data_IF_790810745940
#
_entry.id   IF_790810745940
#
_cell.length_a   1.000
_cell.length_b   1.000
_cell.length_c   1.000
_cell.angle_alpha   90.00
_cell.angle_beta   90.00
_cell.angle_gamma   90.00
#
_symmetry.space_group_name_H-M   'P 1'
#
loop_
_entity.id
_entity.type
_entity.pdbx_description
1 polymer ?
#
# COMPACT_ATOMS: atom_id res chain seq x y z
N UNK A 1 -68.94 -41.35 12.97
CA UNK A 1 -68.62 -39.76 13.41
C UNK A 1 -67.86 -39.76 14.30
N UNK A 2 -66.41 -38.65 14.30
CA UNK A 2 -65.72 -38.01 13.64
C UNK A 2 -64.27 -39.12 13.29
N UNK A 3 -63.83 -38.23 12.06
CA UNK A 3 -62.32 -38.34 11.51
C UNK A 3 -60.78 -38.98 12.15
N UNK A 4 -60.80 -40.36 11.56
CA UNK A 4 -59.34 -40.50 11.10
C UNK A 4 -58.49 -39.09 10.14
N UNK A 5 -57.56 -39.47 11.33
CA UNK A 5 -55.97 -39.46 10.03
C UNK A 5 -54.83 -39.06 11.53
N UNK A 6 -54.31 -39.17 12.05
CA UNK A 6 -53.15 -39.22 12.60
C UNK A 6 -51.99 -40.19 12.67
N UNK A 7 -51.19 -39.68 12.21
CA UNK A 7 -49.57 -40.35 10.88
C UNK A 7 -48.85 -39.25 10.95
N UNK A 8 -48.10 -38.49 11.46
CA UNK A 8 -47.21 -37.65 11.35
C UNK A 8 -46.74 -37.28 12.96
N UNK A 9 -45.43 -36.85 12.80
CA UNK A 9 -44.48 -36.18 13.93
C UNK A 9 -44.02 -37.47 15.29
N UNK A 10 -43.18 -37.62 15.41
CA UNK A 10 -41.75 -37.81 16.84
C UNK A 10 -40.61 -38.26 15.66
N UNK A 11 -39.61 -37.33 15.33
CA UNK A 11 -38.40 -37.33 15.82
C UNK A 11 -37.74 -35.98 15.31
N UNK A 12 -37.79 -35.29 16.42
CA UNK A 12 -36.69 -34.28 16.23
C UNK A 12 -36.64 -33.39 17.84
N UNK A 13 -35.63 -33.91 18.39
CA UNK A 13 -35.18 -32.99 19.36
C UNK A 13 -33.90 -33.64 20.38
N UNK A 14 -32.73 -34.07 19.74
CA UNK A 14 -30.80 -34.09 20.04
C UNK A 14 -30.39 -34.08 18.87
N UNK A 15 -29.76 -33.21 18.45
CA UNK A 15 -28.24 -32.84 18.23
C UNK A 15 -28.11 -31.20 17.81
N UNK A 16 -28.42 -30.45 18.95
CA UNK A 16 -27.35 -29.18 18.14
C UNK A 16 -26.23 -29.47 18.56
N UNK A 17 -25.67 -29.34 17.46
CA UNK A 17 -24.10 -29.63 17.31
C UNK A 17 -23.67 -28.06 17.30
N UNK A 18 -22.03 -27.98 17.38
CA UNK A 18 -21.16 -27.57 17.48
C UNK A 18 -21.44 -26.77 16.03
N UNK A 19 -21.53 -25.08 15.66
CA UNK A 19 -20.96 -24.66 14.57
C UNK A 19 -21.31 -23.11 14.68
N UNK A 20 -20.34 -23.05 15.42
CA UNK A 20 -19.61 -21.71 15.05
C UNK A 20 -17.66 -21.68 15.05
N UNK A 21 -17.30 -22.34 13.88
CA UNK A 21 -16.15 -22.35 13.27
C UNK A 21 -16.10 -23.01 11.81
N UNK A 22 -16.83 -22.05 11.19
CA UNK A 22 -16.26 -22.26 9.59
C UNK A 22 -16.91 -20.62 9.17
N UNK A 23 -16.26 -19.48 8.97
CA UNK A 23 -16.89 -18.74 7.81
C UNK A 23 -16.74 -18.90 6.40
N UNK A 24 -18.07 -18.25 6.10
CA UNK A 24 -18.42 -18.45 4.69
C UNK A 24 -17.73 -16.78 4.25
N UNK A 25 -17.51 -17.07 2.81
CA UNK A 25 -16.69 -15.75 2.05
C UNK A 25 -17.97 -14.87 2.72
N UNK A 26 -17.51 -13.83 2.80
CA UNK A 26 -17.94 -12.18 3.14
C UNK A 26 -19.37 -12.06 1.78
N UNK A 27 -20.82 -11.72 2.48
CA UNK A 27 -21.54 -11.71 1.93
C UNK A 27 -21.92 -10.40 0.13
N UNK A 28 -20.58 -10.72 -0.13
CA UNK A 28 -20.17 -9.63 -1.46
C UNK A 28 -19.76 -10.17 -2.16
N UNK A 29 -18.76 -11.48 -2.02
CA UNK A 29 -18.41 -11.97 -3.10
C UNK A 29 -19.22 -12.78 -3.90
N UNK A 30 -20.49 -12.84 -4.00
CA UNK A 30 -21.21 -13.37 -4.83
C UNK A 30 -21.85 -12.29 -5.82
N UNK A 31 -21.58 -10.87 -5.55
CA UNK A 31 -22.39 -9.85 -6.15
C UNK A 31 -21.78 -9.33 -7.28
N UNK A 32 -20.67 -9.98 -8.04
CA UNK A 32 -19.67 -9.40 -9.41
C UNK A 32 -19.99 -10.15 -10.24
N UNK A 33 -21.01 -11.21 -10.60
CA UNK A 33 -20.91 -12.01 -11.48
C UNK A 33 -21.91 -11.36 -12.98
N UNK A 34 -22.16 -10.35 -13.15
CA UNK A 34 -22.57 -9.77 -14.73
C UNK A 34 -21.25 -8.57 -14.76
N UNK A 35 -20.75 -8.87 -15.89
CA UNK A 35 -20.07 -8.49 -16.66
C UNK A 35 -20.39 -7.59 -17.23
N UNK A 36 -20.11 -5.99 -16.99
CA UNK A 36 -20.56 -4.88 -18.19
C UNK A 36 -19.74 -3.68 -17.86
N UNK A 37 -18.37 -4.18 -18.49
CA UNK A 37 -17.34 -2.86 -18.35
C UNK A 37 -17.56 -1.96 -19.78
N UNK A 38 -17.22 -0.50 -19.25
CA UNK A 38 -17.19 0.27 -20.40
C UNK A 38 -16.34 -0.11 -21.25
N UNK A 39 -16.93 0.58 -22.60
CA UNK A 39 -15.71 0.26 -23.99
C UNK A 39 -14.72 2.00 -23.69
N UNK A 40 -13.59 1.04 -24.09
CA UNK A 40 -12.41 2.10 -24.17
C UNK A 40 -12.55 3.07 -25.32
N UNK A 41 -12.04 4.41 -24.67
CA UNK A 41 -12.20 5.54 -25.05
C UNK A 41 -11.15 6.29 -24.34
N UNK A 42 -9.88 6.86 -24.87
CA UNK A 42 -8.77 8.02 -24.79
C UNK A 42 -9.39 9.25 -25.03
N UNK A 43 -9.86 9.65 -24.12
CA UNK A 43 -10.43 11.37 -23.13
C UNK A 43 -9.21 12.22 -23.74
N UNK A 44 -9.65 13.25 -24.54
CA UNK A 44 -8.51 14.56 -24.81
C UNK A 44 -8.47 15.29 -23.72
N UNK A 45 -8.90 15.22 -22.53
CA UNK A 45 -9.40 16.66 -22.17
C UNK A 45 -8.22 16.62 -20.69
N UNK A 46 -6.99 16.29 -20.94
CA UNK A 46 -5.82 16.74 -20.21
C UNK A 46 -5.45 18.34 -20.58
N UNK A 47 -6.20 19.06 -19.91
CA UNK A 47 -5.56 20.18 -19.71
C UNK A 47 -5.59 21.00 -18.33
N UNK A 48 -4.42 20.78 -18.07
CA UNK A 48 -4.15 21.58 -16.60
C UNK A 48 -5.35 22.56 -16.11
N UNK A 49 -5.17 22.01 -14.80
CA UNK A 49 -5.23 23.17 -13.17
C UNK A 49 -5.85 22.46 -12.11
N UNK A 50 -5.02 21.40 -11.90
CA UNK A 50 -5.02 20.63 -10.69
C UNK A 50 -4.49 21.42 -9.67
N UNK A 51 -5.38 22.11 -8.76
CA UNK A 51 -4.53 22.50 -7.52
C UNK A 51 -5.36 21.65 -6.22
N UNK A 52 -4.79 20.75 -5.24
CA UNK A 52 -5.32 20.11 -3.96
C UNK A 52 -6.43 21.75 -3.44
N UNK A 53 -7.21 21.42 -2.84
CA UNK A 53 -7.83 22.10 -2.11
C UNK A 53 -6.57 22.74 -1.54
N UNK A 54 -6.38 23.94 -1.27
CA UNK A 54 -5.36 24.69 0.33
C UNK A 54 -5.83 23.69 1.58
N UNK A 55 -5.29 23.51 2.47
CA UNK A 55 -5.17 23.33 3.32
C UNK A 55 -5.64 24.51 4.17
N UNK A 56 -6.15 24.24 5.52
CA UNK A 56 -6.78 25.29 6.06
C UNK A 56 -5.72 26.17 6.63
N UNK A 57 -6.14 27.57 6.31
CA UNK A 57 -5.06 28.91 6.25
C UNK A 57 -5.16 28.42 7.67
N UNK A 58 -3.36 28.57 8.46
CA UNK A 58 -2.71 28.43 9.49
C UNK A 58 -3.46 30.05 10.51
N UNK A 59 -3.40 29.51 11.16
CA UNK A 59 -3.24 30.85 12.49
C UNK A 59 -2.07 31.60 12.22
N UNK A 60 -1.52 32.80 11.93
CA UNK A 60 -0.27 33.40 11.24
C UNK A 60 0.28 33.13 12.64
N UNK A 61 1.17 32.28 12.71
CA UNK A 61 2.66 32.14 13.78
C UNK A 61 3.64 33.13 13.48
N UNK A 62 4.46 34.44 13.94
CA UNK A 62 5.26 34.94 13.58
C UNK A 62 6.69 34.86 13.38
N UNK A 63 7.23 34.70 12.44
CA UNK A 63 9.33 35.11 12.43
C UNK A 63 9.52 33.67 12.06
N UNK A 64 10.26 33.94 10.78
CA UNK A 64 11.48 34.85 10.07
C UNK A 64 11.45 34.72 8.80
N UNK A 65 11.27 35.88 7.64
CA UNK A 65 12.44 35.69 6.86
C UNK A 65 13.06 36.68 7.11
N UNK A 66 14.54 36.21 6.46
CA UNK A 66 15.83 36.62 6.52
C UNK A 66 15.59 37.26 4.87
N UNK A 67 15.44 38.44 4.66
CA UNK A 67 15.48 39.26 3.44
C UNK A 67 16.86 39.09 2.83
N UNK A 68 16.86 39.08 1.57
CA UNK A 68 18.00 39.91 0.54
C UNK A 68 17.50 41.10 0.19
N UNK A 69 18.69 41.51 0.14
CA UNK A 69 18.75 43.15 -0.19
C UNK A 69 20.60 43.10 -1.05
N UNK A 70 20.86 43.41 -1.96
CA UNK A 70 22.45 43.76 -2.55
C UNK A 70 22.00 45.07 -3.06
N UNK A 71 23.01 45.89 -3.77
CA UNK A 71 24.44 45.80 -3.32
C UNK A 71 25.31 47.03 -3.35
N UNK A 72 26.65 46.89 -2.77
CA UNK A 72 26.98 48.19 -2.85
C UNK A 72 28.66 47.97 -1.71
N UNK A 73 29.94 47.69 -2.24
CA UNK A 73 31.19 48.63 -1.82
C UNK A 73 31.90 47.22 -0.67
N UNK A 74 32.72 46.74 -1.67
CA UNK A 74 34.38 46.11 -1.31
C UNK A 74 35.04 47.25 -0.53
N UNK A 75 36.43 46.96 0.05
CA UNK A 75 37.22 46.09 0.19
C UNK A 75 37.65 45.55 1.09
N UNK A 76 38.41 43.91 1.38
CA UNK A 76 39.65 43.68 2.20
C UNK A 76 39.42 42.38 3.00
N UNK A 77 40.00 41.38 2.32
CA UNK A 77 40.54 40.33 3.37
C UNK A 77 39.64 38.88 3.77
N UNK A 78 40.98 37.81 2.84
CA UNK A 78 40.79 35.89 2.78
C UNK A 78 41.40 35.90 3.73
N UNK A 79 41.14 34.89 4.41
CA UNK A 79 40.01 33.84 4.07
C UNK A 79 39.77 32.81 5.34
N UNK A 80 38.56 31.98 5.09
CA UNK A 80 38.46 30.68 6.23
C UNK A 80 37.11 30.22 5.92
N UNK A 81 37.03 28.77 5.56
CA UNK A 81 36.29 27.47 5.92
C UNK A 81 34.85 28.13 5.86
N UNK A 82 34.45 27.03 4.36
CA UNK A 82 33.37 26.65 4.53
C UNK A 82 32.57 25.65 5.37
N UNK A 83 31.37 25.85 6.52
CA UNK A 83 31.26 24.99 6.94
C UNK A 83 30.03 23.73 5.83
N UNK A 84 29.92 22.50 5.88
CA UNK A 84 29.02 21.80 5.27
C UNK A 84 27.67 21.64 6.12
N UNK A 85 26.68 20.96 5.52
CA UNK A 85 25.16 20.67 5.33
C UNK A 85 24.98 19.66 6.24
N UNK A 86 24.70 20.04 7.36
CA UNK A 86 24.16 19.41 8.49
C UNK A 86 23.55 17.30 8.37
N UNK A 87 24.24 16.23 8.32
CA UNK A 87 23.50 14.90 7.68
C UNK A 87 23.04 14.83 9.27
N UNK A 88 21.84 14.70 9.33
CA UNK A 88 21.05 13.78 10.56
C UNK A 88 20.92 12.60 11.07
N UNK A 89 22.19 11.91 12.02
CA UNK A 89 21.86 11.18 12.45
C UNK A 89 21.37 10.90 13.65
N UNK A 90 20.55 9.54 14.29
CA UNK A 90 19.75 9.29 15.01
C UNK A 90 20.68 8.99 16.15
N UNK A 91 20.17 9.39 17.76
CA UNK A 91 20.62 8.89 18.36
C UNK A 91 20.11 8.21 19.26
N UNK A 92 20.93 7.25 19.03
CA UNK A 92 20.48 6.22 20.59
C UNK A 92 20.98 6.44 21.53
N UNK A 93 20.64 6.09 22.81
CA UNK A 93 20.71 6.35 23.89
C UNK A 93 19.64 5.75 25.69
N UNK A 94 20.38 4.59 26.25
CA UNK A 94 19.39 4.42 27.10
C UNK A 94 20.17 4.38 28.26
N UNK A 95 19.94 4.24 29.55
CA UNK A 95 20.33 4.39 30.84
C UNK A 95 20.41 2.90 31.30
N UNK A 96 20.98 2.19 31.78
CA UNK A 96 21.77 1.54 33.13
C UNK A 96 20.82 0.57 33.62
N UNK A 97 21.20 -0.66 33.77
CA UNK A 97 21.69 -1.66 34.45
C UNK A 97 20.26 -2.44 35.65
N UNK A 98 20.55 -3.67 35.88
CA UNK A 98 21.67 -4.87 36.20
C UNK A 98 21.35 -5.91 35.79
N UNK A 99 22.22 -6.78 34.86
CA UNK A 99 22.75 -8.24 34.65
C UNK A 99 21.41 -9.42 34.80
N UNK A 100 21.20 -9.85 33.28
CA UNK A 100 20.76 -11.12 33.60
C UNK A 100 21.26 -12.37 32.03
N UNK A 101 22.05 -12.75 32.03
CA UNK A 101 22.43 -13.95 31.10
C UNK A 101 21.99 -13.07 29.69
N UNK A 102 23.28 -13.56 28.60
CA UNK A 102 22.89 -13.47 27.32
C UNK A 102 22.62 -15.06 26.74
N UNK A 103 22.31 -15.52 25.49
CA UNK A 103 23.10 -15.99 24.36
C UNK A 103 23.33 -15.69 22.80
N UNK A 104 24.14 -14.80 22.45
CA UNK A 104 24.67 -15.31 21.21
C UNK A 104 23.71 -14.56 19.51
N UNK A 105 24.23 -13.72 19.18
CA UNK A 105 25.32 -13.48 17.93
C UNK A 105 25.13 -13.32 16.85
N UNK A 106 25.13 -12.33 16.09
CA UNK A 106 26.03 -11.78 14.96
C UNK A 106 27.05 -11.26 14.48
N UNK A 107 27.48 -11.66 13.97
CA UNK A 107 29.04 -10.79 13.70
C UNK A 107 29.23 -10.02 12.56
N UNK A 108 29.61 -8.73 12.89
CA UNK A 108 29.78 -7.52 11.99
C UNK A 108 30.78 -7.64 10.96
N UNK A 109 30.76 -7.02 9.48
CA UNK A 109 31.78 -6.79 8.99
C UNK A 109 32.36 -5.45 8.75
N UNK A 110 34.10 -5.91 9.04
CA UNK A 110 34.21 -4.16 8.54
C UNK A 110 34.38 -3.77 7.09
N UNK A 111 34.49 -2.14 7.13
CA UNK A 111 35.11 -2.06 5.85
C UNK A 111 36.46 -2.02 5.86
N UNK A 112 36.40 -1.67 3.80
CA UNK A 112 37.35 -0.71 3.06
C UNK A 112 37.26 -0.63 1.76
N UNK A 113 36.92 0.64 1.07
CA UNK A 113 38.47 1.03 0.65
C UNK A 113 38.49 0.87 -0.91
N UNK A 114 38.07 1.25 -1.76
CA UNK A 114 38.23 1.60 -3.11
C UNK A 114 38.76 2.51 -3.58
N UNK A 115 40.35 2.38 -4.42
CA UNK A 115 39.87 3.14 -5.92
C UNK A 115 40.37 2.40 -7.33
N UNK A 116 38.77 2.96 -8.43
CA UNK A 116 39.11 2.48 -9.86
C UNK A 116 40.78 3.82 -10.32
N UNK A 117 40.10 3.58 -11.63
CA UNK A 117 39.55 2.86 -12.67
C UNK A 117 40.70 2.75 -14.29
N UNK A 118 40.24 1.91 -15.34
CA UNK A 118 40.49 1.80 -16.17
C UNK A 118 40.20 0.44 -17.37
N UNK A 119 40.30 0.85 -18.47
CA UNK A 119 39.69 0.31 -19.41
C UNK A 119 39.58 -0.86 -20.47
N UNK A 120 38.92 -1.55 -21.30
CA UNK A 120 38.91 -2.85 -21.91
C UNK A 120 37.93 -3.80 -22.48
N UNK A 121 36.94 -3.43 -23.49
CA UNK A 121 36.52 -4.32 -24.47
C UNK A 121 37.18 -4.51 -25.23
N UNK A 122 37.03 -5.71 -26.21
CA UNK A 122 35.86 -6.24 -27.01
C UNK A 122 35.85 -7.62 -27.33
N UNK A 123 35.42 -8.44 -28.59
CA UNK A 123 33.69 -8.47 -28.27
C UNK A 123 32.93 -9.72 -28.56
N UNK A 124 31.91 -9.56 -29.19
CA UNK A 124 30.66 -10.51 -29.67
C UNK A 124 30.99 -11.49 -30.31
N UNK A 125 30.17 -12.54 -29.88
CA UNK A 125 30.28 -14.20 -30.64
C UNK A 125 28.73 -14.11 -30.87
N UNK A 126 28.36 -14.11 -32.40
CA UNK A 126 26.83 -14.38 -32.25
C UNK A 126 26.63 -16.06 -32.72
N UNK A 127 26.37 -17.35 -32.08
CA UNK A 127 26.31 -18.63 -32.60
C UNK A 127 24.32 -18.84 -31.66
N UNK A 128 24.04 -18.91 -33.43
CA UNK A 128 22.82 -19.67 -33.59
C UNK A 128 22.69 -21.22 -32.92
N UNK A 129 21.67 -21.75 -32.68
CA UNK A 129 21.64 -23.36 -32.19
C UNK A 129 20.07 -23.57 -32.05
N UNK A 130 19.54 -23.92 -33.27
CA UNK A 130 18.21 -24.20 -32.85
C UNK A 130 18.35 -25.79 -32.25
N UNK A 131 17.64 -26.12 -31.05
CA UNK A 131 17.61 -27.89 -31.27
C UNK A 131 16.80 -27.96 -29.49
N UNK A 132 15.31 -28.62 -29.64
CA UNK A 132 14.87 -29.84 -28.79
C UNK A 132 14.16 -29.11 -27.09
N UNK A 133 12.87 -29.01 -28.09
CA UNK A 133 11.90 -28.95 -26.93
C UNK A 133 11.70 -30.89 -26.28
N UNK A 134 12.50 -31.02 -25.30
CA UNK A 134 12.95 -32.23 -24.31
C UNK A 134 12.11 -32.05 -23.25
N UNK A 135 10.90 -32.17 -22.90
CA UNK A 135 10.22 -32.31 -21.35
C UNK A 135 11.64 -32.94 -20.29
N UNK A 136 11.63 -31.81 -19.13
CA UNK A 136 12.01 -32.77 -17.69
C UNK A 136 11.11 -31.34 -17.07
N UNK A 137 10.42 -32.39 -16.17
CA UNK A 137 9.24 -31.93 -15.04
C UNK A 137 10.56 -31.81 -13.88
N UNK A 138 11.29 -30.65 -13.68
CA UNK A 138 12.02 -30.26 -12.72
C UNK A 138 11.18 -29.60 -12.04
N UNK A 139 10.46 -30.18 -10.46
CA UNK A 139 9.87 -29.69 -9.74
C UNK A 139 11.04 -28.51 -8.68
N UNK A 140 11.30 -27.20 -9.73
CA UNK A 140 11.35 -25.73 -9.15
C UNK A 140 10.56 -25.26 -8.25
N UNK A 141 10.75 -24.78 -7.10
CA UNK A 141 9.95 -23.71 -6.15
C UNK A 141 9.60 -22.75 -6.83
N UNK A 142 8.59 -22.38 -6.57
CA UNK A 142 7.90 -21.24 -7.35
C UNK A 142 9.11 -19.85 -6.91
N UNK A 143 9.61 -19.36 -7.42
CA UNK A 143 10.40 -17.73 -6.99
C UNK A 143 9.80 -16.72 -7.31
N UNK A 144 10.29 -15.80 -6.59
CA UNK A 144 10.66 -14.26 -6.62
C UNK A 144 11.16 -14.05 -7.55
N UNK A 145 10.29 -13.48 -8.95
CA UNK A 145 11.03 -13.00 -10.40
C UNK A 145 11.22 -11.49 -10.52
N UNK A 146 12.22 -11.24 -10.83
CA UNK A 146 12.13 -9.71 -11.55
C UNK A 146 11.67 -9.51 -13.09
N UNK A 147 10.76 -8.77 -13.22
CA UNK A 147 10.22 -8.36 -14.67
C UNK A 147 10.78 -7.41 -15.34
N UNK A 148 11.84 -7.86 -15.86
CA UNK A 148 13.29 -7.11 -16.75
C UNK A 148 12.53 -6.65 -18.26
N UNK A 149 11.17 -7.07 -18.06
CA UNK A 149 10.09 -6.27 -19.83
C UNK A 149 9.39 -5.27 -19.35
N UNK A 150 9.11 -5.10 -18.00
CA UNK A 150 8.33 -3.87 -17.33
C UNK A 150 9.23 -3.14 -17.54
N UNK A 151 8.57 -1.84 -18.21
CA UNK A 151 9.43 -0.56 -18.69
C UNK A 151 10.01 0.34 -17.36
N UNK A 152 9.15 0.30 -16.31
CA UNK A 152 9.08 0.98 -14.54
C UNK A 152 8.54 2.43 -15.15
N UNK A 153 7.89 2.77 -16.13
CA UNK A 153 7.57 3.89 -16.49
C UNK A 153 6.24 4.37 -15.60
N UNK A 154 5.83 5.29 -15.35
CA UNK A 154 6.88 7.03 -15.69
C UNK A 154 8.06 6.84 -14.48
N UNK A 155 7.61 6.05 -13.54
CA UNK A 155 8.58 6.77 -12.14
C UNK A 155 9.74 6.07 -11.70
N UNK A 156 10.25 4.90 -12.64
CA UNK A 156 11.37 3.81 -12.76
C UNK A 156 11.28 3.21 -11.13
N UNK A 157 9.66 2.73 -10.72
CA UNK A 157 9.44 1.73 -9.80
C UNK A 157 9.93 0.55 -10.42
N UNK A 158 10.58 -0.61 -9.88
CA UNK A 158 10.57 -1.69 -10.59
C UNK A 158 9.36 -3.02 -10.11
N UNK A 159 9.43 -3.74 -10.29
CA UNK A 159 7.95 -4.68 -10.28
C UNK A 159 9.46 -6.20 -10.24
N UNK A 160 8.51 -7.33 -9.62
CA UNK A 160 8.81 -8.61 -9.03
C UNK A 160 7.60 -9.23 -8.40
N UNK A 161 7.39 -10.84 -9.44
CA UNK A 161 6.63 -11.48 -9.13
C UNK A 161 6.98 -12.47 -9.05
N UNK A 162 5.49 -12.98 -8.14
CA UNK A 162 5.12 -14.71 -7.54
C UNK A 162 4.21 -14.75 -8.04
N UNK A 163 4.38 -16.03 -9.14
CA UNK A 163 3.25 -16.66 -9.67
C UNK A 163 3.08 -18.32 -9.35
N UNK A 164 2.21 -18.74 -8.26
CA UNK A 164 2.23 -20.13 -7.85
C UNK A 164 2.03 -20.76 -8.93
N UNK A 165 2.21 -22.48 -8.23
CA UNK A 165 1.66 -23.39 -9.29
C UNK A 165 0.52 -23.59 -9.35
N UNK A 166 0.08 -23.36 -8.41
CA UNK A 166 -1.75 -23.08 -8.69
C UNK A 166 -2.27 -22.15 -9.30
N UNK A 167 -1.67 -20.95 -9.98
CA UNK A 167 -2.36 -19.87 -10.67
C UNK A 167 -2.70 -20.25 -12.10
N UNK A 168 -4.06 -20.11 -11.97
CA UNK A 168 -4.29 -19.99 -13.93
C UNK A 168 -5.13 -18.82 -14.14
N UNK A 169 -5.05 -18.62 -15.24
CA UNK A 169 -5.46 -17.54 -16.26
C UNK A 169 -7.30 -16.83 -15.70
N UNK A 170 -7.38 -15.52 -15.66
CA UNK A 170 -8.52 -15.21 -14.91
C UNK A 170 -8.90 -15.08 -12.63
N UNK A 171 -7.56 -15.91 -11.96
CA UNK A 171 -7.43 -15.64 -11.31
C UNK A 171 -6.71 -14.14 -10.31
N UNK A 172 -6.80 -13.80 -9.23
CA UNK A 172 -6.58 -12.58 -8.48
C UNK A 172 -5.49 -11.93 -8.95
N UNK A 173 -4.63 -10.83 -8.99
CA UNK A 173 -3.65 -10.36 -8.40
C UNK A 173 -3.38 -9.66 -7.17
N UNK A 174 -2.59 -9.37 -6.03
CA UNK A 174 -2.46 -8.89 -5.42
C UNK A 174 -0.99 -8.11 -5.76
N UNK A 175 -1.28 -7.12 -5.20
CA UNK A 175 0.09 -5.65 -5.11
C UNK A 175 0.47 -5.31 -3.91
N UNK A 176 1.75 -5.77 -3.39
CA UNK A 176 1.98 -5.52 -2.22
C UNK A 176 3.31 -4.83 -2.35
N UNK A 177 2.95 -3.69 -1.56
CA UNK A 177 3.77 -2.51 -1.32
C UNK A 177 4.21 -2.03 -0.04
N UNK A 178 5.73 -2.49 -0.29
CA UNK A 178 6.73 -1.92 0.97
C UNK A 178 6.86 -0.63 1.55
N UNK A 179 7.41 -0.76 2.99
CA UNK A 179 7.78 0.26 3.73
C UNK A 179 8.73 1.03 3.11
N UNK A 180 9.10 2.90 3.71
CA UNK A 180 10.18 3.32 3.29
C UNK A 180 11.73 2.40 4.13
N UNK A 181 12.37 2.86 3.26
CA UNK A 181 14.11 1.87 3.25
C UNK A 181 13.48 0.20 2.93
N UNK A 182 12.73 -0.14 2.43
CA UNK A 182 12.11 -0.98 2.06
C UNK A 182 12.65 -1.59 0.55
N UNK A 183 12.49 -2.41 0.28
CA UNK A 183 11.95 -3.02 -1.41
C UNK A 183 11.24 -4.19 -1.76
N UNK A 184 10.87 -4.46 -2.93
CA UNK A 184 9.64 -5.87 -3.26
C UNK A 184 10.34 -6.90 -2.56
N UNK A 185 11.45 -7.42 -3.48
CA UNK A 185 12.03 -8.79 -2.66
C UNK A 185 12.81 -8.80 -1.17
N UNK A 186 12.71 -7.30 -0.50
CA UNK A 186 12.88 -7.17 1.16
C UNK A 186 11.33 -7.38 1.31
N UNK A 187 10.21 -7.00 1.31
CA UNK A 187 8.37 -7.17 1.54
C UNK A 187 8.71 -8.87 1.38
N UNK A 188 8.92 -9.77 0.23
CA UNK A 188 8.30 -10.75 -0.13
C UNK A 188 9.49 -11.76 0.91
N UNK A 189 10.39 -11.08 1.91
CA UNK A 189 11.10 -11.72 2.85
C UNK A 189 10.36 -11.64 4.19
N UNK A 190 10.43 -10.33 4.34
CA UNK A 190 9.42 -9.99 5.51
C UNK A 190 8.81 -11.01 5.92
N UNK A 191 7.45 -10.88 5.09
CA UNK A 191 6.36 -11.25 5.24
C UNK A 191 6.38 -12.59 4.29
N UNK A 192 6.58 -14.40 4.70
CA UNK A 192 6.95 -15.29 4.02
C UNK A 192 5.78 -16.28 3.71
N UNK A 193 4.30 -15.18 4.94
CA UNK A 193 3.28 -15.78 4.74
C UNK A 193 2.14 -15.64 3.82
N UNK A 194 3.03 -14.06 3.00
CA UNK A 194 1.67 -13.87 1.30
C UNK A 194 2.37 -14.97 0.24
N UNK A 195 3.45 -15.55 0.05
CA UNK A 195 3.53 -16.15 -0.99
C UNK A 195 3.10 -17.92 -0.71
N UNK A 196 2.87 -18.27 0.54
CA UNK A 196 2.37 -19.09 1.28
C UNK A 196 0.60 -19.22 0.56
N UNK A 197 0.09 -17.85 1.21
CA UNK A 197 -1.26 -17.53 1.07
C UNK A 197 -1.39 -17.91 -0.41
N UNK A 198 -0.36 -17.33 -1.57
CA UNK A 198 -0.54 -17.34 -3.16
C UNK A 198 -0.95 -18.71 -2.94
N UNK A 199 0.06 -19.83 -3.24
CA UNK A 199 0.20 -21.21 -3.05
C UNK A 199 -1.05 -21.60 -2.93
N UNK A 200 -1.56 -21.24 -1.83
CA UNK A 200 -2.55 -22.27 -1.02
C UNK A 200 -3.71 -21.84 -2.16
N UNK A 201 -4.36 -20.43 -2.18
CA UNK A 201 -5.86 -19.69 -2.51
C UNK A 201 -5.12 -19.36 -4.65
N UNK A 202 -3.70 -19.14 -4.84
CA UNK A 202 -4.17 -19.32 -6.34
C UNK A 202 -4.07 -17.93 -6.98
N UNK A 203 -4.32 -16.77 -6.04
CA UNK A 203 -3.50 -15.64 -6.37
C UNK A 203 -2.08 -15.19 -7.13
N UNK A 204 -2.02 -14.53 -7.84
CA UNK A 204 -0.54 -13.99 -8.42
C UNK A 204 -0.15 -12.84 -7.30
N UNK A 205 1.24 -12.59 -7.17
CA UNK A 205 1.43 -11.39 -6.73
C UNK A 205 2.58 -10.49 -7.23
N UNK A 206 2.29 -9.10 -7.34
CA UNK A 206 3.39 -8.20 -7.64
C UNK A 206 4.28 -7.36 -6.81
N UNK A 207 5.16 -8.04 -5.96
CA UNK A 207 6.03 -6.96 -4.93
C UNK A 207 6.52 -6.03 -5.50
N UNK A 208 6.00 -4.56 -5.57
CA UNK A 208 6.37 -3.39 -6.74
C UNK A 208 7.96 -2.85 -5.47
N UNK A 209 9.47 -2.24 -6.08
CA UNK A 209 9.94 -1.46 -5.46
C UNK A 209 9.88 -0.02 -5.85
N UNK A 210 10.00 0.64 -4.80
CA UNK A 210 10.04 2.06 -5.62
C UNK A 210 11.23 2.56 -6.32
N UNK A 211 10.92 3.49 -6.57
CA UNK A 211 11.87 3.96 -7.99
C UNK A 211 13.62 4.80 -6.57
N UNK A 212 14.82 4.34 -7.62
CA UNK A 212 15.71 4.74 -7.05
C UNK A 212 15.67 6.30 -6.52
N UNK A 213 16.39 6.65 -5.57
CA UNK A 213 17.02 7.81 -5.18
C UNK A 213 15.55 8.73 -4.08
N UNK A 214 14.53 7.61 -4.02
CA UNK A 214 13.20 8.23 -2.95
C UNK A 214 13.47 7.75 -1.24
N UNK A 215 14.80 7.44 -0.90
CA UNK A 215 14.92 6.85 -0.09
C UNK A 215 14.00 5.33 0.23
N UNK A 216 13.88 4.60 -0.70
CA UNK A 216 12.75 3.76 -0.75
C UNK A 216 11.40 3.79 -0.01
N UNK A 217 11.20 5.45 0.22
CA UNK A 217 9.90 5.81 0.27
C UNK A 217 8.94 5.68 -1.43
N UNK A 218 7.59 5.65 -1.34
CA UNK A 218 6.60 5.59 -2.44
C UNK A 218 6.46 6.98 -2.36
N UNK A 219 6.31 7.68 -3.56
CA UNK A 219 5.66 9.24 -3.81
C UNK A 219 4.10 9.17 -3.84
N UNK A 220 3.93 9.65 -2.14
CA UNK A 220 2.09 9.99 -1.87
C UNK A 220 1.68 11.59 -1.46
N UNK A 221 3.31 12.37 -2.61
CA UNK A 221 2.73 13.76 -2.01
C UNK A 221 2.99 14.64 -2.69
N UNK A 222 3.34 13.93 -4.47
CA UNK A 222 3.79 15.24 -5.18
C UNK A 222 2.06 15.05 -6.20
N UNK A 223 2.00 15.96 -7.04
CA UNK A 223 1.24 16.48 -7.81
C UNK A 223 0.81 15.04 -9.09
N UNK A 224 1.95 14.45 -9.41
CA UNK A 224 2.23 13.43 -10.43
C UNK A 224 1.66 11.90 -9.51
N UNK A 225 1.83 11.92 -8.02
CA UNK A 225 1.25 10.77 -7.55
C UNK A 225 -0.06 11.24 -7.35
N UNK A 226 -0.31 11.82 -6.89
CA UNK A 226 -1.81 12.59 -6.82
C UNK A 226 -2.76 12.81 -7.58
N UNK A 227 -2.98 12.61 -8.88
CA UNK A 227 -3.92 12.30 -10.35
C UNK A 227 -3.46 11.50 -10.78
N UNK A 228 -5.08 10.79 -11.13
CA UNK A 228 -5.05 9.90 -11.81
C UNK A 228 -4.21 10.19 -13.37
N UNK A 229 -3.49 9.60 -13.79
CA UNK A 229 -2.45 9.57 -15.25
C UNK A 229 -2.00 10.81 -14.81
N UNK A 230 -1.29 10.89 -13.68
CA UNK A 230 -0.07 12.53 -13.12
C UNK A 230 1.00 12.13 -13.65
N UNK A 231 1.78 11.23 -13.73
CA UNK A 231 2.74 10.43 -14.28
C UNK A 231 3.82 9.88 -13.06
N UNK A 232 3.16 9.90 -12.11
CA UNK A 232 4.08 9.71 -10.20
C UNK A 232 3.93 7.95 -10.27
N UNK A 233 3.91 7.83 -9.45
CA UNK A 233 3.79 6.19 -8.68
C UNK A 233 3.24 5.17 -8.82
N UNK A 234 1.90 6.45 -8.22
CA UNK A 234 0.27 5.69 -8.53
C UNK A 234 0.22 5.21 -10.01
N UNK A 235 0.37 5.75 -11.17
CA UNK A 235 0.37 5.00 -12.11
C UNK A 235 1.30 4.44 -12.76
N UNK A 236 2.50 4.60 -12.01
CA UNK A 236 3.36 3.32 -12.52
C UNK A 236 2.91 1.80 -12.13
N UNK A 237 2.43 1.62 -10.71
CA UNK A 237 1.36 0.40 -10.15
C UNK A 237 0.56 0.19 -11.03
N UNK A 238 -0.59 0.85 -11.47
CA UNK A 238 -2.09 0.75 -12.42
C UNK A 238 -1.03 0.21 -13.40
N UNK A 239 -0.01 0.62 -14.11
CA UNK A 239 0.85 -0.21 -15.31
C UNK A 239 1.57 -1.29 -14.69
N UNK A 240 1.81 -1.61 -13.75
CA UNK A 240 2.10 -3.00 -13.31
C UNK A 240 1.51 -4.11 -13.59
N UNK A 241 -0.04 -3.49 -12.86
CA UNK A 241 -1.24 -4.71 -12.71
C UNK A 241 -1.93 -4.78 -14.47
N UNK A 242 -1.70 -3.94 -15.48
CA UNK A 242 -1.86 -3.91 -16.62
C UNK A 242 -0.77 -4.77 -17.67
N UNK A 243 0.41 -4.79 -16.96
CA UNK A 243 1.17 -5.61 -17.53
C UNK A 243 0.69 -7.23 -17.37
N UNK A 244 0.62 -7.16 -15.66
CA UNK A 244 0.85 -8.50 -15.11
C UNK A 244 -0.91 -9.41 -15.51
N UNK A 245 -1.51 -8.25 -16.01
CA UNK A 245 -2.74 -8.85 -17.01
C UNK A 245 -2.65 -9.28 -18.40
N UNK A 246 -1.81 -8.60 -19.50
CA UNK A 246 -1.24 -8.75 -20.24
C UNK A 246 -0.66 -9.90 -20.60
N UNK A 247 0.31 -10.20 -19.45
CA UNK A 247 1.38 -11.40 -19.50
C UNK A 247 0.91 -12.61 -18.85
N UNK A 248 0.24 -12.81 -18.20
CA UNK A 248 -0.07 -13.62 -17.29
C UNK A 248 -1.92 -14.13 -17.40
N UNK A 249 -2.49 -13.33 -17.93
CA UNK A 249 -3.85 -13.39 -17.59
C UNK A 249 -4.53 -13.53 -16.85
N UNK A 250 -4.26 -12.50 -15.53
CA UNK A 250 -5.08 -12.20 -14.61
C UNK A 250 -6.55 -11.76 -14.57
N UNK A 251 -7.15 -11.55 -13.54
CA UNK A 251 -8.22 -11.10 -13.94
C UNK A 251 -8.79 -9.44 -13.82
N UNK A 252 -9.38 -9.27 -14.56
CA UNK A 252 -9.66 -7.74 -15.09
C UNK A 252 -10.34 -6.98 -13.97
N UNK A 253 -11.13 -7.86 -12.89
CA UNK A 253 -11.90 -7.29 -11.83
C UNK A 253 -11.38 -7.82 -10.38
N UNK A 254 -10.82 -8.76 -10.27
CA UNK A 254 -10.15 -9.30 -8.77
C UNK A 254 -8.41 -8.91 -9.21
N UNK A 255 -8.47 -7.74 -8.23
CA UNK A 255 -6.96 -7.09 -7.92
C UNK A 255 -7.36 -6.41 -6.79
N UNK A 256 -6.43 -6.53 -6.37
CA UNK A 256 -6.44 -5.93 -4.55
C UNK A 256 -4.80 -5.30 -4.29
N UNK A 257 -4.62 -4.27 -3.58
CA UNK A 257 -3.79 -3.77 -3.04
C UNK A 257 -3.21 -3.83 -1.77
N UNK A 258 -2.33 -4.15 -1.51
CA UNK A 258 -1.92 -4.19 0.23
C UNK A 258 -0.57 -3.96 0.49
N UNK A 259 -0.50 -2.58 1.52
CA UNK A 259 0.71 -2.03 1.89
C UNK A 259 1.04 -1.61 3.71
N UNK A 260 2.60 -1.26 3.92
CA UNK A 260 2.88 -1.01 4.94
C UNK A 260 3.15 0.33 5.20
N UNK A 261 3.10 1.23 5.68
CA UNK A 261 3.71 2.35 6.43
C UNK A 261 3.46 3.52 5.32
N UNK A 262 4.71 3.82 4.20
CA UNK A 262 4.88 4.45 3.15
C UNK A 262 3.72 3.53 1.93
N UNK A 263 4.06 2.42 1.52
CA UNK A 263 3.14 1.39 0.92
C UNK A 263 1.98 1.63 1.39
N UNK A 264 1.22 1.67 2.40
CA UNK A 264 0.23 1.82 3.38
C UNK A 264 -0.51 3.23 2.81
N UNK A 265 0.56 4.11 2.44
CA UNK A 265 -0.08 5.76 2.28
C UNK A 265 -0.58 5.70 0.54
N UNK A 266 0.57 4.69 -0.08
CA UNK A 266 0.05 4.83 -1.68
C UNK A 266 -0.96 3.79 -2.07
N UNK A 267 -1.54 2.67 -0.82
CA UNK A 267 -2.48 1.59 -0.91
C UNK A 267 -3.40 2.87 -0.83
N UNK A 268 -4.00 3.75 -0.09
CA UNK A 268 -4.91 4.40 -0.72
C UNK A 268 -5.14 5.38 -0.97
N UNK A 269 -3.25 6.29 -1.86
CA UNK A 269 -3.72 7.22 -2.95
C UNK A 269 -3.76 6.38 -4.13
N UNK A 270 -3.69 4.86 -4.19
CA UNK A 270 -4.10 4.52 -5.43
C UNK A 270 -5.58 3.90 -5.73
N UNK A 271 -6.06 4.12 -4.44
CA UNK A 271 -7.58 3.99 -4.28
C UNK A 271 -8.39 4.88 -4.88
N UNK A 272 -7.70 6.31 -4.41
CA UNK A 272 -8.66 7.40 -5.09
C UNK A 272 -8.34 7.70 -6.44
N UNK A 273 -6.49 7.44 -6.74
CA UNK A 273 -6.52 7.71 -8.58
C UNK A 273 -6.63 6.52 -9.38
N UNK A 274 -6.68 5.35 -8.95
CA UNK A 274 -7.02 4.67 -9.86
C UNK A 274 -8.24 3.23 -9.41
N UNK A 275 -9.43 4.35 -8.76
CA UNK A 275 -10.66 3.20 -8.19
C UNK A 275 -10.68 2.29 -9.11
N UNK A 276 -10.97 2.27 -10.60
CA UNK A 276 -11.03 1.28 -11.88
C UNK A 276 -10.31 0.56 -11.87
N UNK A 277 -9.11 0.15 -10.94
CA UNK A 277 -8.18 -0.58 -11.35
C UNK A 277 -8.43 -1.58 -10.26
N UNK A 278 -8.43 -1.30 -8.74
CA UNK A 278 -8.61 -2.03 -7.71
C UNK A 278 -9.91 -2.42 -6.94
N UNK A 279 -10.30 -3.27 -6.73
CA UNK A 279 -11.62 -3.77 -6.55
C UNK A 279 -11.39 -3.57 -4.68
N UNK A 280 -10.04 -4.02 -4.04
CA UNK A 280 -10.21 -3.49 -2.31
C UNK A 280 -8.51 -3.41 -1.77
N UNK A 281 -8.32 -2.31 -1.10
CA UNK A 281 -7.29 -2.10 -0.18
C UNK A 281 -6.93 -2.61 0.65
N UNK A 282 -5.69 -3.30 1.78
CA UNK A 282 -5.79 -3.21 2.81
C UNK A 282 -4.37 -1.93 3.34
N UNK A 283 -4.52 -1.22 3.78
CA UNK A 283 -3.37 -0.08 4.78
C UNK A 283 -2.92 -0.50 5.56
N UNK A 284 -1.94 -0.54 6.49
CA UNK A 284 -1.10 -1.03 7.51
C UNK A 284 -0.04 0.20 7.68
N UNK A 285 -0.69 0.90 8.81
CA UNK A 285 -0.16 2.23 9.41
C UNK A 285 0.25 3.30 8.31
N UNK A 286 -1.17 3.67 7.36
CA UNK A 286 -0.96 4.78 6.77
C UNK A 286 -1.58 6.10 6.77
N UNK A 287 -1.84 6.67 5.89
CA UNK A 287 -2.80 8.36 6.11
C UNK A 287 -3.56 8.06 5.08
N UNK A 288 -4.78 9.28 4.83
CA UNK A 288 -5.84 9.68 3.95
C UNK A 288 -5.35 10.02 2.64
N UNK A 289 -5.31 9.35 1.62
CA UNK A 289 -5.35 9.92 0.01
C UNK A 289 -4.98 11.18 0.04
N UNK A 290 -3.83 11.80 -0.13
CA UNK A 290 -3.52 13.65 -0.07
C UNK A 290 -3.19 14.14 1.31
N UNK A 291 -3.04 13.64 2.11
CA UNK A 291 -2.77 13.87 3.74
C UNK A 291 -1.19 14.04 3.51
N UNK A 292 -0.60 13.50 3.01
CA UNK A 292 1.13 13.92 2.59
C UNK A 292 1.34 14.67 1.61
N UNK A 293 0.14 15.71 0.82
CA UNK A 293 0.51 16.60 -0.11
C UNK A 293 1.74 17.52 0.04
N UNK A 294 2.26 18.15 -0.99
CA UNK A 294 3.24 18.80 -0.98
C UNK A 294 3.12 19.59 -2.19
N UNK A 295 3.72 20.94 -2.14
CA UNK A 295 3.74 21.21 -3.72
C UNK A 295 4.42 20.59 -4.81
N UNK A 296 5.26 19.64 -4.60
CA UNK A 296 6.51 19.60 -5.64
C UNK A 296 5.39 18.75 -6.69
N UNK A 297 6.44 18.96 -7.94
CA UNK A 297 5.82 18.31 -8.96
C UNK A 297 5.83 16.90 -8.78
N UNK A 298 6.85 16.23 -8.79
CA UNK A 298 6.96 14.88 -8.54
C UNK A 298 8.55 14.50 -7.34
N UNK A 299 8.18 13.28 -6.75
CA UNK A 299 9.16 13.13 -5.47
C UNK A 299 8.39 12.90 -4.26
N UNK A 300 8.89 12.05 -3.67
CA UNK A 300 8.58 11.08 -2.26
C UNK A 300 8.98 12.36 -0.98
N UNK A 301 8.06 13.43 -0.95
CA UNK A 301 8.29 14.34 0.52
C UNK A 301 7.80 13.94 1.43
N UNK A 302 8.63 14.22 2.53
CA UNK A 302 7.61 13.73 3.82
C UNK A 302 6.91 15.32 4.36
N UNK A 303 5.71 14.96 4.84
CA UNK A 303 4.88 16.11 5.28
C UNK A 303 4.80 16.00 6.59
N UNK A 304 5.61 16.64 8.03
CA UNK A 304 5.61 16.47 9.02
C UNK A 304 4.08 16.91 9.55
N UNK A 305 3.27 17.62 9.13
CA UNK A 305 2.10 17.67 9.49
C UNK A 305 1.08 16.85 9.43
N UNK A 306 1.16 16.18 8.11
CA UNK A 306 -0.23 14.93 8.31
C UNK A 306 0.99 13.87 9.31
N UNK A 307 1.83 13.39 8.92
CA UNK A 307 2.64 12.49 10.14
C UNK A 307 2.59 12.24 11.87
N UNK A 308 2.55 13.88 12.18
CA UNK A 308 2.73 13.96 13.57
C UNK A 308 0.93 14.07 13.79
N UNK A 309 0.16 13.84 13.13
CA UNK A 309 -1.48 13.91 13.42
C UNK A 309 -2.34 15.98 13.27
N UNK A 310 -1.57 16.39 12.97
CA UNK A 310 -2.16 17.61 13.26
C UNK A 310 -3.27 17.89 12.38
N UNK A 311 -4.06 17.21 11.66
CA UNK A 311 -4.98 17.56 10.78
C UNK A 311 -6.19 17.17 11.16
N UNK A 312 -7.10 17.70 11.25
CA UNK A 312 -8.55 17.32 12.00
C UNK A 312 -9.61 18.06 10.87
N UNK A 313 -10.06 17.05 9.90
CA UNK A 313 -10.39 17.27 8.99
C UNK A 313 -11.66 16.89 9.04
N UNK A 314 -12.65 17.56 8.26
CA UNK A 314 -14.37 16.92 7.97
C UNK A 314 -14.46 16.13 6.83
N UNK A 315 -14.76 14.98 7.16
CA UNK A 315 -15.28 13.80 5.90
C UNK A 315 -15.70 14.47 4.78
N UNK A 316 -15.89 16.19 4.72
CA UNK A 316 -16.75 16.56 3.46
C UNK A 316 -15.02 17.11 2.49
N UNK A 317 -14.09 17.49 3.49
CA UNK A 317 -12.96 17.39 2.88
C UNK A 317 -12.60 16.91 2.12
N UNK A 318 -12.27 15.75 3.45
CA UNK A 318 -11.47 14.24 2.72
C UNK A 318 -12.18 13.95 1.59
N UNK A 319 -13.40 13.80 1.56
CA UNK A 319 -14.05 13.10 0.10
C UNK A 319 -13.83 14.07 -0.70
N UNK A 320 -13.89 14.99 -0.76
CA UNK A 320 -13.26 16.16 -2.09
C UNK A 320 -11.96 16.27 -2.03
N UNK A 321 -11.11 16.43 -1.43
CA UNK A 321 -9.55 15.52 -1.62
C UNK A 321 -9.57 14.76 -2.68
N UNK A 322 -10.11 13.48 -2.53
CA UNK A 322 -9.52 12.18 -2.82
C UNK A 322 -10.14 12.56 -4.63
N UNK A 323 -12.03 12.56 -4.02
CA UNK A 323 -12.84 13.02 -5.79
C UNK A 323 -11.73 13.69 -6.82
N UNK A 324 -11.00 14.61 -6.20
CA UNK A 324 -10.26 15.89 -7.40
C UNK A 324 -8.67 14.76 -7.73
N UNK A 325 -8.58 14.05 -7.04
CA UNK A 325 -7.55 12.78 -7.63
C UNK A 325 -7.76 12.10 -9.27
N UNK A 326 -9.09 12.02 -9.63
CA UNK A 326 -9.68 11.60 -10.36
C UNK A 326 -11.07 12.27 -11.09
N UNK A 327 -11.13 13.47 -11.29
CA UNK A 327 -12.15 14.30 -11.68
C UNK A 327 -13.06 13.50 -12.59
N UNK A 328 -14.11 13.58 -12.13
CA UNK A 328 -15.48 12.95 -12.88
C UNK A 328 -15.72 11.66 -13.49
N UNK A 329 -14.72 10.82 -12.13
CA UNK A 329 -14.70 9.03 -11.59
C UNK A 329 -16.23 8.76 -11.08
N UNK A 330 -17.21 8.47 -11.96
CA UNK A 330 -18.63 8.03 -10.95
C UNK A 330 -18.80 6.42 -11.07
N UNK A 331 -17.47 5.74 -11.42
CA UNK A 331 -18.09 4.11 -11.10
C UNK A 331 -17.89 3.70 -9.70
N UNK A 332 -17.34 2.02 -9.37
CA UNK A 332 -17.15 1.81 -8.16
C UNK A 332 -15.99 2.34 -7.53
N UNK A 333 -16.07 2.42 -6.23
CA UNK A 333 -14.73 3.02 -5.19
C UNK A 333 -14.05 1.71 -4.75
N UNK A 334 -12.67 1.04 -4.15
CA UNK A 334 -12.41 0.29 -3.59
C UNK A 334 -12.78 0.29 -1.99
N UNK A 335 -13.14 -1.42 -1.64
CA UNK A 335 -13.50 -1.29 -0.26
C UNK A 335 -11.55 -1.26 0.29
N UNK A 336 -12.08 -0.56 1.54
CA UNK A 336 -10.48 -0.38 2.36
C UNK A 336 -11.02 -0.81 3.64
N UNK A 337 -9.27 -1.79 3.94
CA UNK A 337 -9.18 -2.40 5.05
C UNK A 337 -8.46 -1.03 5.82
N UNK A 338 -8.23 -0.91 6.73
CA UNK A 338 -7.38 0.46 7.76
C UNK A 338 -6.65 0.02 8.67
N UNK A 339 -5.75 -0.63 9.05
CA UNK A 339 -5.05 -1.41 10.45
C UNK A 339 -4.06 0.11 11.09
N UNK A 340 -4.69 0.27 12.10
CA UNK A 340 -2.92 1.48 12.76
C UNK A 340 -2.98 1.16 14.17
N UNK A 341 -1.80 0.81 14.44
CA UNK A 341 -1.76 1.10 16.15
C UNK A 341 -1.55 2.37 16.83
N UNK A 342 -2.19 2.07 17.61
CA UNK A 342 -2.45 3.37 18.82
C UNK A 342 -1.67 4.28 19.64
N UNK A 343 -0.52 2.97 19.41
CA UNK A 343 1.16 3.97 19.93
C UNK A 343 1.79 3.96 18.71
N UNK A 344 1.75 4.28 17.65
CA UNK A 344 2.56 4.67 16.44
C UNK A 344 2.81 5.91 16.83
N UNK A 345 4.50 5.97 16.82
CA UNK A 345 5.09 7.04 17.18
C UNK A 345 5.77 7.75 15.35
N UNK A 346 5.90 6.98 14.59
CA UNK A 346 6.28 7.14 12.62
C UNK A 346 4.63 8.11 12.62
N UNK A 347 3.76 7.77 12.52
CA UNK A 347 2.36 8.31 11.65
C UNK A 347 1.44 7.79 13.12
N UNK A 348 1.17 9.14 13.45
CA UNK A 348 0.18 9.30 14.47
C UNK A 348 -1.51 7.86 14.29
N UNK A 349 -1.96 7.67 15.24
CA UNK A 349 -3.03 7.10 14.84
C UNK A 349 -4.08 8.11 14.98
N UNK A 350 -3.83 9.52 14.68
CA UNK A 350 -4.91 10.80 14.07
C UNK A 350 -5.09 10.05 13.05
N UNK A 351 -3.75 10.22 12.02
CA UNK A 351 -4.06 9.65 10.78
C UNK A 351 -4.70 8.28 10.12
N UNK A 352 -5.28 7.17 11.16
CA UNK A 352 -5.99 6.36 11.40
C UNK A 352 -8.09 6.58 11.29
N UNK A 353 -7.90 7.56 12.33
CA UNK A 353 -9.02 8.57 12.17
C UNK A 353 -9.68 9.42 10.89
N UNK A 354 -8.39 10.40 10.09
CA UNK A 354 -8.58 10.77 9.39
C UNK A 354 -8.82 10.12 8.25
N UNK A 355 -8.23 8.70 7.84
CA UNK A 355 -8.34 7.95 6.79
C UNK A 355 -9.89 6.91 6.81
N UNK A 356 -10.43 6.72 8.38
CA UNK A 356 -11.61 6.67 8.52
C UNK A 356 -12.70 7.29 8.19
N UNK A 357 -12.41 8.47 8.17
CA UNK A 357 -13.58 9.95 7.35
C UNK A 357 -13.22 9.80 6.24
N UNK A 358 -12.23 10.30 5.59
CA UNK A 358 -12.34 10.21 4.35
C UNK A 358 -12.72 8.48 3.81
N UNK A 359 -12.90 7.73 4.17
CA UNK A 359 -12.96 6.30 3.25
C UNK A 359 -14.61 6.32 3.23
N UNK A 360 -15.00 6.29 4.70
CA UNK A 360 -16.57 6.32 4.85
C UNK A 360 -17.27 7.27 3.95
N UNK A 361 -16.92 8.76 4.00
CA UNK A 361 -17.10 10.02 3.36
C UNK A 361 -17.59 9.34 1.80
N UNK A 362 -16.41 8.64 1.22
CA UNK A 362 -16.53 8.88 -0.29
C UNK A 362 -17.49 7.33 -0.60
N UNK A 363 -17.83 6.45 0.60
CA UNK A 363 -18.62 5.71 0.17
C UNK A 363 -20.05 6.00 0.46
N UNK A 364 -19.97 7.24 0.66
CA UNK A 364 -21.79 8.03 1.62
C UNK A 364 -21.72 7.11 3.18
N UNK A 365 -20.97 6.56 3.88
CA UNK A 365 -21.09 6.42 5.27
C UNK A 365 -20.94 7.32 6.40
N UNK A 366 -21.44 7.46 7.48
CA UNK A 366 -21.19 8.01 8.53
C UNK A 366 -19.83 7.11 9.43
N UNK A 367 -19.13 8.25 9.43
CA UNK A 367 -17.74 7.57 10.38
C UNK A 367 -17.80 7.61 11.85
N UNK A 368 -18.68 7.89 12.36
CA UNK A 368 -18.89 8.04 13.74
C UNK A 368 -20.60 6.58 14.03
N UNK A 369 -20.92 6.03 12.85
CA UNK A 369 -21.95 5.08 13.47
C UNK A 369 -21.56 3.42 12.45
N UNK A 370 -20.32 2.81 12.98
CA UNK A 370 -20.40 1.53 12.09
C UNK A 370 -21.33 0.68 12.53
N UNK A 371 -21.01 0.28 11.65
CA UNK A 371 -22.55 -1.13 11.78
C UNK A 371 -21.84 -2.57 12.64
N UNK A 372 -20.69 -2.62 12.52
CA UNK A 372 -20.33 -3.42 13.59
C UNK A 372 -19.44 -3.19 14.03
N UNK A 373 -18.99 -3.42 15.63
CA UNK A 373 -17.52 -3.83 16.61
C UNK A 373 -17.72 -5.15 17.12
N UNK A 374 -16.32 -5.19 16.94
CA UNK A 374 -15.82 -6.19 17.66
C UNK A 374 -14.22 -6.76 17.55
N UNK A 375 -13.86 -7.29 19.03
CA UNK A 375 -12.41 -7.73 18.92
C UNK A 375 -12.17 -8.40 17.94
N UNK A 376 -11.24 -8.76 17.55
CA UNK A 376 -10.40 -10.67 16.48
C UNK A 376 -9.84 -10.94 17.93
N UNK A 377 -10.47 -12.25 17.81
CA UNK A 377 -10.47 -13.61 18.89
C UNK A 377 -8.99 -14.11 18.91
N UNK A 378 -7.95 -14.06 17.90
CA UNK A 378 -6.59 -13.98 17.77
C UNK A 378 -5.79 -13.07 18.61
N UNK A 379 -6.44 -11.73 18.92
CA UNK A 379 -5.29 -10.64 18.73
C UNK A 379 -6.48 -9.45 19.45
N UNK A 380 -7.05 -9.88 20.74
CA UNK A 380 -7.96 -9.12 21.07
C UNK A 380 -7.42 -7.36 21.76
N UNK A 381 -6.48 -7.26 21.59
CA UNK A 381 -5.68 -5.97 21.20
C UNK A 381 -6.43 -5.10 20.26
N UNK A 382 -6.65 -5.74 18.79
CA UNK A 382 -7.65 -5.29 17.98
C UNK A 382 -8.90 -5.14 17.89
N UNK A 383 -9.21 -4.05 17.67
CA UNK A 383 -10.69 -3.58 17.57
C UNK A 383 -11.06 -3.15 16.55
N UNK A 384 -12.39 -3.94 16.04
CA UNK A 384 -12.29 -3.91 14.46
C UNK A 384 -14.00 -2.80 14.23
N UNK A 385 -13.62 -2.00 13.56
CA UNK A 385 -15.34 -1.11 13.30
C UNK A 385 -15.62 -1.25 12.02
N UNK A 386 -16.45 -2.11 11.40
CA UNK A 386 -16.93 -1.49 10.21
C UNK A 386 -18.41 -1.13 9.48
N UNK A 387 -18.03 -0.40 8.52
CA UNK A 387 -18.98 0.87 7.85
C UNK A 387 -19.44 -0.11 6.82
N UNK A 388 -20.54 -0.26 7.26
CA UNK A 388 -21.41 -1.30 5.81
C UNK A 388 -20.43 -2.56 5.36
N UNK A 389 -19.82 -2.93 4.15
CA UNK A 389 -19.25 -3.81 3.73
C UNK A 389 -18.11 -3.08 2.69
N UNK A 390 -18.13 -1.45 2.89
CA UNK A 390 -17.46 -0.83 2.37
C UNK A 390 -15.68 -0.55 3.25
N UNK A 391 -16.21 -0.57 4.07
CA UNK A 391 -14.30 0.16 4.98
C UNK A 391 -14.72 -0.86 6.30
N UNK A 392 -13.33 -1.59 6.70
CA UNK A 392 -12.77 -2.53 7.91
C UNK A 392 -11.78 -1.52 8.52
N UNK A 393 -12.43 -0.38 9.60
CA UNK A 393 -11.36 -0.13 10.21
C UNK A 393 -10.72 -0.67 11.92
N UNK A 394 -9.54 -1.03 11.73
CA UNK A 394 -8.75 -1.58 12.84
C UNK A 394 -7.59 -1.10 13.53
N UNK A 395 -8.53 -0.84 15.29
CA UNK A 395 -7.41 0.22 15.78
C UNK A 395 -6.85 -0.83 16.93
N UNK A 396 -5.43 -1.02 16.70
CA UNK A 396 -4.85 -2.29 17.29
C UNK A 396 -4.24 -1.31 18.79
N UNK A 397 -4.29 -1.45 19.83
CA UNK A 397 -3.75 -0.96 20.98
C UNK A 397 -2.33 -1.75 21.38
N UNK A 398 -1.58 -1.22 22.23
CA UNK A 398 -0.29 -1.27 22.64
C UNK A 398 0.59 -1.63 21.67
N UNK A 399 0.27 -1.27 20.23
CA UNK A 399 1.00 -1.60 18.67
C UNK A 399 1.45 0.06 18.39
N UNK A 400 2.87 -0.20 17.97
CA UNK A 400 3.57 1.14 17.72
C UNK A 400 3.52 0.70 15.59
N UNK A 401 4.64 1.61 14.91
CA UNK A 401 4.46 1.68 13.90
C UNK A 401 4.83 0.13 13.15
N UNK A 402 5.47 -0.62 14.06
CA UNK A 402 5.74 -2.28 13.90
C UNK A 402 4.59 -3.25 13.48
N UNK A 403 3.43 -2.90 12.72
CA UNK A 403 2.22 -3.61 12.59
C UNK A 403 2.16 -4.59 11.11
N UNK A 404 2.52 -5.87 11.62
CA UNK A 404 2.43 -7.15 10.58
C UNK A 404 1.63 -7.01 9.81
N UNK A 405 1.68 -7.08 8.40
CA UNK A 405 0.36 -7.71 7.59
C UNK A 405 -0.33 -8.72 8.37
N UNK A 406 -1.86 -8.50 8.29
CA UNK A 406 -2.37 -9.95 9.01
C UNK A 406 -3.08 -10.58 7.86
N UNK A 407 -1.88 -11.24 7.11
CA UNK A 407 -1.82 -12.05 5.66
C UNK A 407 -3.45 -12.48 5.73
N UNK A 408 -3.85 -13.88 6.81
CA UNK A 408 -4.84 -14.47 6.48
C UNK A 408 -6.15 -13.54 6.48
N UNK A 409 -6.55 -12.45 7.85
CA UNK A 409 -7.56 -11.48 7.60
C UNK A 409 -7.76 -10.46 6.52
N UNK A 410 -5.92 -10.30 5.55
CA UNK A 410 -6.39 -9.24 4.58
C UNK A 410 -6.88 -10.35 3.31
N UNK A 411 -6.35 -11.58 3.54
CA UNK A 411 -7.35 -12.29 2.13
C UNK A 411 -8.68 -12.78 2.53
N UNK A 412 -9.02 -12.74 3.69
CA UNK A 412 -10.31 -12.96 3.92
C UNK A 412 -11.31 -11.84 3.98
N UNK A 413 -10.54 -10.55 3.86
CA UNK A 413 -11.07 -9.24 3.73
C UNK A 413 -11.26 -9.08 1.95
N UNK A 414 -10.73 -9.28 0.89
CA UNK A 414 -10.10 -9.46 -0.37
C UNK A 414 -11.42 -10.37 -1.01
N UNK A 415 -11.36 -11.56 -0.12
CA UNK A 415 -12.59 -12.92 -0.55
C UNK A 415 -11.41 -13.79 -1.64
N UNK A 416 -10.47 -13.89 -1.21
CA UNK A 416 -9.64 -14.79 -1.80
C UNK A 416 -9.30 -16.31 -0.94
#
# INVERSE_FOLDING_TARGET
MRSFICQLFIVTLLSVEITLAQGGPPPWVDGHKNGQGPPNGIDTLASNHWSPLPGPLMPGGQGGQSGGNGPGGAPGGSPGGAPKAPQFGWPGGQPGGPQGTQPSGFPGGAGAGMPGPGPGSPPVGTLGGSGGFGGGSGGGECQLQQETGFPGHPTKATMYTYVPKTFKKGNPVVVALHHCGGTGPGYFKEYPDWPKASDQKGFMMIFASSPGGTGGCWDVSSKSSLKHDGGGDTQTIAEMVKYAKTKYGCSDHRVYVVGHSSGAMLTQALGATYPDVFLAGAAYSGVPAGCFHTNVAQGASWNSTCSAGHLDESPAYWKDQARQMYPGYTGSLPMMMLVHGKQDQVISFNDHREAVKQWTSLHNLNPDSPTKKYKLDSQPNYEVSMYGSSVMAIAADGVTHDNPAKVDLTCQFFGL
#
